data_IF_694026185436
#
_entry.id   IF_694026185436
#
_cell.length_a   1.000
_cell.length_b   1.000
_cell.length_c   1.000
_cell.angle_alpha   90.00
_cell.angle_beta   90.00
_cell.angle_gamma   90.00
#
_symmetry.space_group_name_H-M   'P 1'
#
loop_
_entity.id
_entity.type
_entity.pdbx_description
1 polymer ?
#
# COMPACT_ATOMS: atom_id res chain seq x y z
N UNK A 1 -18.23 -0.04 -0.37
CA UNK A 1 -19.60 1.00 -1.05
C UNK A 1 -20.18 1.15 -0.07
N UNK A 2 -20.74 0.16 1.30
CA UNK A 2 -21.42 0.69 2.13
C UNK A 2 -21.30 1.41 3.21
N UNK A 3 -19.72 1.51 3.19
CA UNK A 3 -19.19 2.73 3.96
C UNK A 3 -19.44 3.97 3.20
N UNK A 4 -19.17 4.39 2.14
CA UNK A 4 -19.13 5.43 1.30
C UNK A 4 -20.95 5.83 1.32
N UNK A 5 -21.84 5.00 1.54
CA UNK A 5 -23.54 5.25 1.17
C UNK A 5 -23.07 5.94 2.70
N UNK A 6 -22.89 5.44 4.23
CA UNK A 6 -22.88 5.80 5.16
C UNK A 6 -22.22 6.76 5.90
N UNK A 7 -21.04 7.47 4.44
CA UNK A 7 -20.26 8.46 4.85
C UNK A 7 -20.35 9.16 3.73
N UNK A 8 -21.65 9.88 3.29
CA UNK A 8 -21.70 10.40 1.95
C UNK A 8 -20.66 11.67 1.58
N UNK A 9 -19.57 12.48 2.91
CA UNK A 9 -18.68 13.21 2.44
C UNK A 9 -17.34 12.65 2.75
N UNK A 10 -17.56 11.25 2.69
CA UNK A 10 -15.66 10.24 2.84
C UNK A 10 -15.62 10.09 0.95
N UNK A 11 -14.10 10.20 0.78
CA UNK A 11 -13.60 9.95 -0.08
C UNK A 11 -12.40 9.09 0.25
N UNK A 12 -12.20 8.18 -0.92
CA UNK A 12 -11.08 6.95 -0.41
C UNK A 12 -10.22 6.69 -1.55
N UNK A 13 -8.80 6.72 -1.46
CA UNK A 13 -8.18 6.84 -2.47
C UNK A 13 -7.75 4.68 -2.55
N UNK A 14 -7.47 4.12 -3.80
CA UNK A 14 -6.80 2.81 -3.16
C UNK A 14 -6.20 2.68 -4.08
N UNK A 15 -4.96 2.59 -3.63
CA UNK A 15 -3.60 2.13 -4.26
C UNK A 15 -3.18 0.75 -4.08
N UNK A 16 -3.87 -0.23 -5.36
CA UNK A 16 -3.68 -1.79 -5.54
C UNK A 16 -2.38 -2.19 -5.83
N UNK A 17 -1.76 -2.94 -4.94
CA UNK A 17 -0.49 -4.16 -4.75
C UNK A 17 -0.81 -4.80 -5.79
N UNK A 18 0.53 -5.72 -6.06
CA UNK A 18 0.86 -6.48 -7.26
C UNK A 18 -0.27 -8.24 -7.03
N UNK A 19 -0.19 -8.18 -4.94
CA UNK A 19 -0.65 -9.43 -5.60
C UNK A 19 0.39 -10.81 -5.52
N UNK A 20 -0.60 -12.06 -5.72
CA UNK A 20 -0.38 -13.40 -6.51
C UNK A 20 -0.16 -13.21 -7.86
N UNK A 21 -1.05 -12.45 -9.01
CA UNK A 21 -0.83 -12.16 -10.10
C UNK A 21 0.68 -11.48 -10.58
N UNK A 22 0.96 -10.46 -10.05
CA UNK A 22 2.53 -10.27 -10.58
C UNK A 22 3.67 -11.31 -9.93
N UNK A 23 3.12 -11.76 -8.91
CA UNK A 23 4.58 -12.83 -8.38
C UNK A 23 4.08 -14.08 -9.26
N UNK A 24 3.11 -14.70 -9.54
CA UNK A 24 2.83 -15.77 -11.12
C UNK A 24 4.05 -15.10 -12.20
N UNK A 25 3.72 -13.78 -12.73
CA UNK A 25 4.33 -13.36 -13.64
C UNK A 25 5.84 -12.82 -13.60
N UNK A 26 5.84 -12.68 -12.56
CA UNK A 26 7.33 -12.18 -12.23
C UNK A 26 8.15 -13.69 -12.05
N UNK A 27 7.85 -15.16 -11.24
CA UNK A 27 8.12 -16.05 -11.91
C UNK A 27 8.25 -16.92 -13.25
N UNK A 28 6.38 -16.76 -14.04
CA UNK A 28 6.91 -17.24 -15.53
C UNK A 28 8.21 -16.37 -15.97
N UNK A 29 8.76 -15.37 -16.12
CA UNK A 29 9.35 -14.95 -16.52
C UNK A 29 10.49 -15.41 -16.41
N UNK A 30 11.29 -15.48 -15.13
CA UNK A 30 12.41 -16.41 -14.30
C UNK A 30 12.88 -17.58 -15.03
N UNK A 31 11.25 -18.32 -15.14
CA UNK A 31 11.09 -19.56 -15.39
C UNK A 31 11.78 -19.64 -17.25
N UNK A 32 11.22 -18.58 -17.85
CA UNK A 32 11.80 -18.55 -19.31
C UNK A 32 13.01 -18.16 -19.77
N UNK A 33 13.03 -17.16 -18.90
CA UNK A 33 14.90 -16.30 -18.88
C UNK A 33 15.96 -16.86 -18.39
N UNK A 34 15.28 -18.29 -17.30
CA UNK A 34 16.38 -18.81 -16.70
C UNK A 34 17.61 -17.64 -16.21
N UNK A 35 18.87 -18.19 -16.48
CA UNK A 35 19.90 -17.13 -16.19
C UNK A 35 20.11 -15.90 -16.27
N UNK A 36 19.31 -15.51 -17.75
CA UNK A 36 19.49 -14.43 -18.16
C UNK A 36 18.46 -13.61 -17.29
N UNK A 37 17.43 -13.49 -16.93
CA UNK A 37 16.51 -12.98 -15.91
C UNK A 37 17.36 -12.29 -14.87
N UNK A 38 18.23 -11.77 -14.95
CA UNK A 38 19.01 -10.52 -14.36
C UNK A 38 18.40 -9.09 -14.03
N UNK A 39 17.66 -8.65 -15.09
CA UNK A 39 17.19 -7.13 -14.53
C UNK A 39 16.20 -7.24 -13.72
N UNK A 40 16.48 -6.45 -12.71
CA UNK A 40 15.41 -6.48 -11.58
C UNK A 40 14.20 -5.34 -12.28
N UNK A 41 14.88 -4.40 -12.94
CA UNK A 41 13.74 -3.44 -13.61
C UNK A 41 12.43 -4.42 -14.46
N UNK A 42 13.07 -5.26 -15.51
CA UNK A 42 12.45 -6.09 -15.99
C UNK A 42 11.22 -6.04 -14.99
N UNK A 43 11.10 -7.11 -14.33
CA UNK A 43 10.20 -7.94 -13.10
C UNK A 43 9.87 -7.05 -12.18
N UNK A 44 10.31 -5.66 -12.07
CA UNK A 44 9.37 -4.36 -11.28
C UNK A 44 8.56 -3.92 -11.92
N UNK A 45 8.71 -4.15 -13.83
CA UNK A 45 7.80 -3.30 -14.88
C UNK A 45 7.01 -4.88 -14.31
N UNK A 46 7.24 -5.75 -14.79
CA UNK A 46 5.85 -7.08 -14.71
C UNK A 46 4.54 -6.93 -13.50
N UNK A 47 5.27 -6.87 -12.60
CA UNK A 47 4.72 -6.54 -11.57
C UNK A 47 3.96 -5.29 -11.23
N UNK A 48 4.15 -4.01 -11.67
CA UNK A 48 3.84 -2.88 -11.84
C UNK A 48 2.26 -2.96 -12.74
N UNK A 49 2.54 -3.40 -13.69
CA UNK A 49 1.39 -4.12 -14.98
C UNK A 49 0.30 -4.77 -14.02
N UNK A 50 0.58 -6.03 -13.46
CA UNK A 50 0.14 -6.43 -12.27
C UNK A 50 -1.24 -5.61 -11.52
N UNK A 51 -0.38 -4.56 -10.90
CA UNK A 51 -0.71 -3.64 -10.36
C UNK A 51 -1.74 -2.79 -10.75
N UNK A 52 -1.59 -2.39 -12.06
CA UNK A 52 -2.49 -1.62 -13.06
C UNK A 52 -4.20 -2.26 -13.42
N UNK A 53 -3.85 -3.92 -13.67
CA UNK A 53 -4.69 -4.76 -14.27
C UNK A 53 -5.43 -5.13 -12.50
N UNK A 54 -5.48 -4.97 -11.69
CA UNK A 54 -5.72 -5.16 -10.33
C UNK A 54 -6.88 -4.03 -10.15
N UNK A 55 -5.88 -2.53 -9.79
CA UNK A 55 -6.52 -1.30 -10.24
C UNK A 55 -7.87 -0.89 -10.71
N UNK A 56 -7.59 -1.87 -12.46
CA UNK A 56 -8.87 -1.92 -13.50
C UNK A 56 -10.12 -2.64 -12.82
N UNK A 57 -9.77 -3.76 -12.16
CA UNK A 57 -10.68 -4.37 -11.78
C UNK A 57 -11.49 -3.69 -10.20
N UNK A 58 -10.57 -3.13 -9.39
CA UNK A 58 -11.28 -2.50 -8.40
C UNK A 58 -12.16 -1.18 -8.77
N UNK A 59 -11.22 -0.33 -10.24
CA UNK A 59 -12.33 0.44 -10.75
C UNK A 59 -13.44 0.38 -11.51
N UNK A 60 -13.87 -1.12 -11.84
CA UNK A 60 -14.89 -1.73 -12.45
C UNK A 60 -15.49 -1.95 -11.32
N UNK A 61 -14.89 -2.69 -10.23
CA UNK A 61 -16.00 -2.81 -8.93
C UNK A 61 -16.39 -1.82 -8.22
N UNK A 62 -16.19 -0.88 -8.37
CA UNK A 62 -16.66 0.62 -8.04
C UNK A 62 -17.70 1.56 -8.46
N UNK A 63 -17.29 1.38 -9.70
CA UNK A 63 -18.40 1.79 -11.26
C UNK A 63 -18.44 3.36 -10.90
N UNK A 64 -19.80 3.74 -11.10
CA UNK A 64 -19.80 4.93 -10.91
C UNK A 64 -19.07 5.87 -9.84
N UNK A 65 -18.74 5.45 -8.94
CA UNK A 65 -18.19 6.01 -7.56
C UNK A 65 -16.84 6.63 -8.35
N UNK A 66 -16.47 5.87 -8.96
CA UNK A 66 -14.78 6.26 -9.76
C UNK A 66 -14.52 6.88 -11.08
N UNK A 67 -15.11 8.39 -11.34
CA UNK A 67 -14.91 8.62 -12.53
C UNK A 67 -13.94 9.23 -12.85
N UNK A 68 -12.70 9.07 -12.44
CA UNK A 68 -11.26 9.53 -12.79
C UNK A 68 -10.88 8.13 -13.30
N UNK A 69 -9.13 8.21 -14.31
CA UNK A 69 -8.95 7.36 -14.69
C UNK A 69 -8.10 6.78 -13.56
N UNK A 70 -7.35 5.86 -14.13
CA UNK A 70 -6.47 4.86 -12.77
C UNK A 70 -5.28 5.61 -12.95
N UNK A 71 -4.86 6.11 -11.63
CA UNK A 71 -3.46 6.64 -10.98
C UNK A 71 -2.87 6.06 -11.42
N UNK A 72 -1.68 6.10 -12.39
CA UNK A 72 0.08 5.18 -13.09
C UNK A 72 0.75 6.00 -12.55
N UNK A 73 0.84 7.38 -12.60
CA UNK A 73 2.13 8.38 -11.72
C UNK A 73 1.38 8.83 -10.89
N UNK A 74 1.82 8.94 -9.41
CA UNK A 74 1.14 10.09 -8.37
C UNK A 74 1.62 10.97 -8.66
N UNK A 75 2.66 11.85 -9.23
CA UNK A 75 3.53 12.73 -9.02
C UNK A 75 2.95 13.97 -10.81
N UNK A 76 1.63 13.10 -11.15
CA UNK A 76 1.33 14.17 -12.62
C UNK A 76 0.43 14.95 -11.82
N UNK A 77 0.65 16.17 -12.91
CA UNK A 77 -0.21 17.45 -12.49
C UNK A 77 -1.66 16.83 -12.47
N UNK A 78 -2.02 15.91 -13.96
CA UNK A 78 -3.22 15.89 -14.94
C UNK A 78 -4.30 15.24 -13.60
N UNK A 79 -3.28 14.64 -12.58
CA UNK A 79 -4.58 13.83 -11.49
C UNK A 79 -5.63 14.90 -11.08
N UNK A 80 -6.53 14.17 -11.39
CA UNK A 80 -8.17 14.89 -10.72
C UNK A 80 -8.79 13.69 -9.80
N UNK A 81 -9.23 14.60 -8.40
CA UNK A 81 -10.36 13.30 -7.58
C UNK A 81 -11.60 14.14 -8.01
N UNK A 82 -12.62 13.65 -9.53
CA UNK A 82 -14.47 14.18 -8.98
C UNK A 82 -14.99 13.05 -8.30
N UNK A 83 -14.71 11.75 -8.33
CA UNK A 83 -15.30 10.73 -7.84
C UNK A 83 -15.44 10.83 -6.31
N UNK A 84 -16.00 9.66 -5.68
CA UNK A 84 -16.13 9.50 -4.48
C UNK A 84 -14.72 8.41 -3.93
N UNK A 85 -14.24 7.69 -5.38
CA UNK A 85 -13.11 6.44 -5.33
C UNK A 85 -12.18 7.06 -6.34
N UNK A 86 -10.77 7.11 -5.90
CA UNK A 86 -9.81 7.42 -6.76
C UNK A 86 -8.98 6.32 -6.72
N UNK A 87 -8.56 5.24 -7.96
CA UNK A 87 -7.57 4.15 -7.52
C UNK A 87 -6.62 4.38 -8.47
N UNK A 88 -5.22 3.80 -8.10
CA UNK A 88 -4.04 3.83 -8.39
C UNK A 88 -3.63 2.50 -8.35
N UNK A 89 -1.69 2.34 -9.26
CA UNK A 89 -1.64 1.26 -9.18
C UNK A 89 -0.24 1.63 -9.08
N UNK A 90 0.65 1.05 -9.25
CA UNK A 90 2.58 1.46 -8.99
C UNK A 90 2.96 2.33 -10.51
N UNK A 91 3.64 2.73 -9.74
CA UNK A 91 3.87 4.02 -10.47
C UNK A 91 4.95 3.46 -11.27
N UNK A 92 6.44 3.37 -10.78
CA UNK A 92 7.96 2.60 -11.85
C UNK A 92 8.43 2.24 -10.87
N UNK A 93 9.82 1.76 -11.90
CA UNK A 93 10.83 0.43 -11.11
C UNK A 93 11.32 1.22 -10.19
N UNK A 94 11.85 0.48 -8.71
CA UNK A 94 12.04 1.97 -7.58
C UNK A 94 11.27 2.44 -6.89
N UNK A 95 10.05 2.09 -6.95
CA UNK A 95 9.34 2.64 -5.61
C UNK A 95 8.33 1.90 -5.44
N UNK A 96 8.09 1.53 -4.19
CA UNK A 96 6.49 0.99 -4.06
C UNK A 96 5.22 1.54 -4.25
N UNK A 97 4.05 0.76 -4.31
CA UNK A 97 2.85 0.95 -3.62
C UNK A 97 2.41 1.84 -2.83
N UNK A 98 3.25 1.59 -1.23
CA UNK A 98 3.07 2.57 -0.19
C UNK A 98 4.07 4.12 -0.67
N UNK A 99 4.86 4.07 -1.17
CA UNK A 99 5.55 5.30 -1.56
C UNK A 99 4.17 6.11 -2.66
N UNK A 100 4.00 5.35 -3.13
CA UNK A 100 2.51 5.90 -3.96
C UNK A 100 1.51 6.55 -3.62
N UNK A 101 1.33 5.97 -2.60
CA UNK A 101 0.15 5.43 -1.67
C UNK A 101 0.43 7.29 -0.66
N UNK A 102 1.23 7.62 -0.01
CA UNK A 102 2.28 8.33 0.66
C UNK A 102 1.84 9.80 -0.37
N UNK A 103 2.54 9.71 -1.27
CA UNK A 103 2.58 10.59 -2.65
C UNK A 103 1.22 11.06 -2.09
N UNK A 104 -0.07 10.19 -2.82
CA UNK A 104 -1.38 10.66 -2.97
C UNK A 104 -2.16 11.08 -1.72
N UNK A 105 -1.91 10.78 -0.53
CA UNK A 105 -2.27 11.26 0.69
C UNK A 105 -1.97 12.73 0.59
N UNK A 106 -0.59 12.80 0.64
CA UNK A 106 0.12 14.46 0.61
C UNK A 106 -0.61 15.33 -0.42
N UNK A 107 -0.82 14.71 -1.57
CA UNK A 107 -1.30 15.42 -2.67
C UNK A 107 -2.99 15.83 -2.28
N UNK A 108 -3.70 14.82 -1.52
CA UNK A 108 -5.16 15.10 -1.90
C UNK A 108 -5.10 15.52 -0.01
N UNK A 109 -4.49 15.48 0.95
CA UNK A 109 -4.56 16.39 1.97
C UNK A 109 -4.82 14.72 3.09
N UNK A 110 -5.00 13.87 2.49
CA UNK A 110 -5.29 12.64 3.59
C UNK A 110 -4.57 12.57 4.60
N UNK A 111 -4.51 12.49 6.26
CA UNK A 111 -4.10 12.50 7.33
C UNK A 111 -3.68 11.34 7.68
N UNK A 112 -4.14 10.25 6.86
CA UNK A 112 -3.92 8.52 7.26
C UNK A 112 -3.91 7.53 6.15
N UNK A 113 -2.74 6.57 6.05
CA UNK A 113 -2.67 5.98 4.97
C UNK A 113 -2.93 4.31 6.13
N UNK A 114 -3.87 3.14 5.11
CA UNK A 114 -3.97 2.38 5.84
C UNK A 114 -3.27 1.26 4.68
N UNK A 115 -2.38 0.55 5.32
CA UNK A 115 -1.76 -0.32 4.60
C UNK A 115 -2.58 -2.04 4.72
N UNK A 116 -3.37 -2.13 4.20
CA UNK A 116 -3.97 -3.57 4.26
C UNK A 116 -2.75 -4.66 3.87
N UNK A 117 -2.66 -5.84 4.27
CA UNK A 117 -1.81 -6.67 3.88
C UNK A 117 -2.47 -8.28 5.05
N UNK A 118 -1.52 -9.10 4.77
CA UNK A 118 -1.72 -10.48 5.29
C UNK A 118 -1.26 -10.48 6.89
N UNK A 119 -0.53 -9.44 7.45
CA UNK A 119 -0.57 -9.19 8.86
C UNK A 119 -1.72 -8.96 9.64
N UNK A 120 -1.49 -8.91 10.70
CA UNK A 120 -2.71 -8.18 11.61
C UNK A 120 -1.79 -7.24 12.97
N UNK A 121 -0.72 -6.99 12.91
CA UNK A 121 0.05 -6.35 13.26
C UNK A 121 1.71 -6.09 12.73
N UNK A 122 2.17 -4.74 13.26
CA UNK A 122 3.72 -5.04 12.97
C UNK A 122 4.15 -5.52 14.62
N UNK A 123 5.35 -6.38 14.34
CA UNK A 123 5.91 -7.21 15.32
C UNK A 123 7.70 -6.34 15.77
N UNK A 124 8.02 -6.46 16.49
CA UNK A 124 9.13 -6.26 17.16
C UNK A 124 10.28 -7.25 16.15
N UNK A 125 10.13 -8.61 15.40
CA UNK A 125 10.42 -8.98 14.69
C UNK A 125 9.95 -10.10 13.85
N UNK A 126 9.98 -10.63 12.61
CA UNK A 126 9.65 -12.06 11.96
C UNK A 126 9.09 -12.82 12.51
N UNK A 127 7.48 -13.15 12.83
CA UNK A 127 6.82 -13.72 14.65
C UNK A 127 7.19 -15.55 13.64
N UNK A 128 7.58 -15.68 12.76
CA UNK A 128 7.64 -17.02 11.79
C UNK A 128 9.13 -17.12 11.83
N UNK A 129 10.00 -16.35 12.74
CA UNK A 129 11.35 -16.47 12.51
C UNK A 129 11.85 -17.18 13.88
N UNK A 130 11.27 -15.91 14.89
CA UNK A 130 11.34 -15.19 16.70
C UNK A 130 9.91 -15.61 16.92
N UNK A 131 10.29 -16.93 18.35
CA UNK A 131 9.01 -16.64 18.59
C UNK A 131 8.75 -15.51 20.10
N UNK A 132 9.66 -15.27 20.06
CA UNK A 132 9.93 -13.88 21.05
C UNK A 132 8.97 -12.72 20.77
N UNK A 133 9.04 -12.34 19.23
CA UNK A 133 8.47 -11.77 18.53
C UNK A 133 7.52 -10.92 19.10
N UNK A 134 7.36 -9.56 19.57
CA UNK A 134 5.95 -9.21 20.21
C UNK A 134 4.97 -8.06 19.55
N UNK A 135 4.11 -8.58 19.51
CA UNK A 135 3.25 -7.58 18.68
C UNK A 135 3.27 -5.94 18.86
N UNK A 136 2.96 -4.73 18.13
CA UNK A 136 3.08 -3.34 18.25
C UNK A 136 1.93 -3.23 17.82
N UNK A 137 0.82 -2.52 19.22
CA UNK A 137 -0.09 -1.89 18.96
C UNK A 137 0.08 -0.06 18.36
N UNK A 138 0.84 0.61 18.99
CA UNK A 138 1.62 1.93 18.43
C UNK A 138 2.86 2.06 18.09
N UNK A 139 3.50 3.00 17.47
CA UNK A 139 5.15 3.22 17.24
C UNK A 139 5.37 4.48 17.05
N UNK A 140 6.18 5.55 17.36
CA UNK A 140 6.61 6.21 16.65
C UNK A 140 7.54 6.13 15.07
N UNK A 141 7.31 7.43 14.18
CA UNK A 141 8.10 7.11 12.94
C UNK A 141 9.57 7.19 13.08
N UNK A 142 9.84 7.59 14.43
CA UNK A 142 11.57 7.72 14.63
C UNK A 142 12.11 6.09 14.93
N UNK A 143 11.69 5.54 15.87
CA UNK A 143 10.95 4.15 16.09
C UNK A 143 11.28 3.10 14.89
N UNK A 144 10.00 3.15 14.33
CA UNK A 144 9.69 2.25 13.52
C UNK A 144 10.47 2.45 12.31
N UNK A 145 11.18 3.66 11.89
CA UNK A 145 12.29 3.99 10.70
C UNK A 145 13.82 3.39 11.30
N UNK A 146 13.91 3.17 12.76
CA UNK A 146 14.98 2.62 13.26
C UNK A 146 15.08 1.10 12.67
N UNK A 147 13.96 0.76 13.30
CA UNK A 147 13.72 -0.61 13.20
C UNK A 147 13.64 -1.54 11.52
N UNK A 148 13.43 -0.50 10.65
CA UNK A 148 13.06 -0.92 9.19
C UNK A 148 14.22 -0.77 8.65
N UNK A 149 15.26 0.45 9.05
CA UNK A 149 15.96 1.13 8.10
C UNK A 149 15.31 2.58 7.30
N UNK A 150 16.18 2.66 6.27
CA UNK A 150 16.36 4.02 5.55
C UNK A 150 16.32 3.50 3.94
N UNK A 151 16.75 2.46 3.83
CA UNK A 151 16.94 2.04 2.55
C UNK A 151 16.15 0.73 2.44
N UNK A 152 15.70 1.10 0.49
CA UNK A 152 14.80 -0.02 -0.28
C UNK A 152 15.78 -1.29 -0.44
N UNK A 153 15.68 -2.30 0.45
CA UNK A 153 16.45 -3.79 -0.45
C UNK A 153 15.58 -4.43 -0.66
N UNK A 154 15.96 -4.94 -2.36
CA UNK A 154 15.25 -6.01 -3.28
C UNK A 154 14.94 -7.16 -2.03
N UNK A 155 13.50 -7.67 -1.78
CA UNK A 155 12.97 -8.65 -1.24
C UNK A 155 13.00 -8.97 0.23
N UNK A 156 13.61 -7.64 0.93
CA UNK A 156 13.41 -7.59 2.29
C UNK A 156 11.50 -7.28 2.20
N UNK A 157 11.15 -8.03 3.01
CA UNK A 157 9.72 -7.91 3.67
C UNK A 157 9.50 -7.16 4.70
N UNK A 158 8.97 -5.55 4.59
CA UNK A 158 9.33 -4.50 5.92
C UNK A 158 7.37 -4.40 5.85
N UNK A 159 7.46 -3.98 6.72
CA UNK A 159 5.69 -3.86 6.89
C UNK A 159 5.01 -2.76 6.41
N UNK A 160 6.33 -1.98 6.16
CA UNK A 160 5.82 -0.37 5.63
C UNK A 160 7.19 -0.70 5.01
N UNK A 161 7.02 0.46 3.42
CA UNK A 161 8.53 0.75 2.90
C UNK A 161 9.34 1.75 3.81
N UNK A 162 10.71 1.96 3.96
CA UNK A 162 11.26 2.67 3.83
C UNK A 162 11.30 4.03 3.39
N UNK A 163 11.71 4.32 2.36
CA UNK A 163 11.12 5.24 1.17
C UNK A 163 9.73 5.92 1.77
N UNK A 164 8.67 5.33 1.69
CA UNK A 164 7.14 5.66 2.11
C UNK A 164 7.51 5.86 3.38
N UNK A 165 7.91 5.35 4.78
CA UNK A 165 8.68 5.98 5.72
C UNK A 165 8.60 7.09 5.99
N UNK A 166 9.76 7.64 5.21
CA UNK A 166 10.30 9.09 5.50
C UNK A 166 9.58 9.66 5.18
N UNK A 167 8.57 9.64 3.87
CA UNK A 167 8.08 10.75 3.37
C UNK A 167 6.72 10.51 4.33
N UNK A 168 6.02 9.88 4.65
CA UNK A 168 5.01 9.87 5.49
C UNK A 168 5.12 10.62 7.03
N UNK A 169 6.41 10.13 7.63
CA UNK A 169 7.32 11.22 8.62
C UNK A 169 7.32 12.44 8.37
N UNK A 170 7.81 12.79 7.07
CA UNK A 170 8.27 14.55 6.70
C UNK A 170 6.44 14.94 6.56
N UNK A 171 5.86 14.49 6.15
CA UNK A 171 4.10 14.87 5.82
C UNK A 171 3.24 14.89 7.04
N UNK A 172 3.64 14.33 7.87
CA UNK A 172 2.80 14.36 9.25
C UNK A 172 1.34 13.05 9.01
N UNK A 173 1.63 12.19 8.46
CA UNK A 173 0.76 11.34 7.60
C UNK A 173 0.90 10.14 8.64
N UNK A 174 -0.46 9.58 9.16
CA UNK A 174 -0.15 8.26 9.94
C UNK A 174 -0.05 7.03 9.30
N UNK A 175 0.22 6.24 9.37
CA UNK A 175 0.02 4.74 9.09
C UNK A 175 -0.62 3.46 9.74
N UNK A 176 -1.73 3.01 9.36
CA UNK A 176 -2.29 1.91 10.01
C UNK A 176 -1.97 0.55 9.15
N UNK A 177 -1.26 -0.13 10.05
CA UNK A 177 -0.83 -1.41 9.04
C UNK A 177 -2.15 -2.40 9.76
N UNK A 178 -2.18 -3.04 8.86
CA UNK A 178 -4.02 -4.13 9.15
C UNK A 178 -4.04 -5.46 8.49
N UNK A 179 -4.23 -6.39 8.83
CA UNK A 179 -5.12 -7.53 8.26
C UNK A 179 -6.16 -6.86 7.03
N UNK A 180 -5.93 -7.00 6.15
CA UNK A 180 -6.49 -6.95 5.00
C UNK A 180 -7.96 -7.63 4.42
N UNK A 181 -7.78 -8.69 4.82
CA UNK A 181 -8.85 -10.25 5.27
C UNK A 181 -10.12 -9.44 6.01
N UNK A 182 -9.92 -9.05 7.19
CA UNK A 182 -10.36 -8.64 8.23
C UNK A 182 -11.50 -7.20 7.43
N UNK A 183 -12.23 -7.38 6.98
CA UNK A 183 -13.64 -5.88 6.35
C UNK A 183 -13.99 -5.64 7.66
N UNK A 184 -14.75 -5.83 8.96
CA UNK A 184 -14.76 -5.61 9.61
C UNK A 184 -13.80 -5.02 10.29
N UNK A 185 -12.79 -4.95 10.97
CA UNK A 185 -11.92 -4.15 11.71
C UNK A 185 -11.37 -3.39 10.53
N UNK A 186 -11.00 -3.34 9.01
CA UNK A 186 -11.52 -2.27 7.98
C UNK A 186 -11.98 -1.05 8.03
N UNK A 187 -13.33 -1.35 8.58
CA UNK A 187 -14.66 -0.55 8.83
C UNK A 187 -13.94 0.01 9.88
N UNK A 188 -13.96 -0.28 11.03
CA UNK A 188 -13.76 -0.06 12.46
C UNK A 188 -12.40 1.30 12.01
N UNK A 189 -11.42 1.10 11.49
CA UNK A 189 -10.41 1.71 11.22
C UNK A 189 -10.37 3.08 10.43
N UNK A 190 -11.47 2.68 9.17
CA UNK A 190 -11.83 4.15 8.64
C UNK A 190 -13.33 4.91 9.71
N UNK A 191 -13.68 4.16 10.49
CA UNK A 191 -15.11 5.16 11.58
C UNK A 191 -14.00 5.59 12.69
N UNK A 192 -12.67 5.30 12.86
CA UNK A 192 -11.90 5.95 13.96
C UNK A 192 -12.13 5.10 15.10
N UNK A 193 -12.68 3.95 15.31
CA UNK A 193 -13.02 2.87 16.47
C UNK A 193 -12.08 2.38 16.74
N UNK A 194 -12.06 1.89 18.00
CA UNK A 194 -11.40 0.62 17.88
C UNK A 194 -10.61 -0.64 16.89
N UNK A 195 -9.58 -1.13 17.06
CA UNK A 195 -9.11 -2.41 15.69
C UNK A 195 -8.10 -2.83 16.17
N UNK A 196 -7.60 -3.22 15.46
CA UNK A 196 -6.55 -4.51 15.72
C UNK A 196 -5.88 -4.08 14.44
N UNK A 197 -4.77 -3.78 14.65
CA UNK A 197 -3.44 -3.07 13.59
C UNK A 197 -2.71 -2.18 15.01
N UNK A 198 -1.37 -1.71 13.86
CA UNK A 198 -0.29 -1.12 14.46
C UNK A 198 -0.56 0.03 13.70
N UNK A 199 -0.42 1.22 14.59
CA UNK A 199 -0.72 2.88 14.05
C UNK A 199 1.03 3.42 14.29
N UNK A 200 1.24 3.74 13.13
CA UNK A 200 2.65 4.31 12.71
C UNK A 200 2.53 5.66 12.86
N UNK A 201 3.29 6.63 14.18
CA UNK A 201 2.78 8.23 13.57
C UNK A 201 3.20 8.67 15.40
#
# INVERSE_FOLDING_TARGET
>A
KKYLEENPESKLIFVCGGGAPARVYQQAYRDVMGNEAKDANVQDWIGIRATHLNGELVKSIFGDLCKDALVIDPTASSIKFEGKVLVAGGWKPGFSTDTDAVYLARRFGAKTVINLSNIAKVYTDDPRKNPNAVPIDSISWEDFRKMVGDQWVPGKNVPFDPIASKLAQEAQIKVVCADGRNIENTIAILNEKPFEGTTIG
#
